data_IF_473790520928
#
_entry.id   IF_473790520928
#
_cell.length_a   1.000
_cell.length_b   1.000
_cell.length_c   1.000
_cell.angle_alpha   90.00
_cell.angle_beta   90.00
_cell.angle_gamma   90.00
#
_symmetry.space_group_name_H-M   'P 1'
#
loop_
_entity.id
_entity.type
_entity.pdbx_description
1 polymer ?
#
# COMPACT_ATOMS: atom_id res chain seq x y z
N UNK A 1 -15.49 11.40 -37.94
CA UNK A 1 -14.41 11.29 -37.01
C UNK A 1 -13.70 12.29 -35.25
N UNK A 2 -13.73 11.25 -34.24
CA UNK A 2 -13.34 11.69 -33.29
C UNK A 2 -11.98 12.26 -32.96
N UNK A 3 -11.93 13.43 -32.92
CA UNK A 3 -10.82 14.61 -32.97
C UNK A 3 -9.55 13.38 -32.12
N UNK A 4 -8.14 13.76 -32.05
CA UNK A 4 -7.29 13.20 -30.84
C UNK A 4 -7.48 13.81 -29.99
N UNK A 5 -8.00 14.85 -29.42
CA UNK A 5 -8.40 15.56 -28.04
C UNK A 5 -9.73 14.15 -27.96
N UNK A 6 -10.83 14.26 -28.20
CA UNK A 6 -11.51 13.33 -27.76
C UNK A 6 -11.27 11.92 -27.64
N UNK A 7 -10.84 11.52 -28.53
CA UNK A 7 -10.17 10.39 -28.20
C UNK A 7 -8.77 10.17 -27.43
N UNK A 8 -7.85 10.64 -26.84
CA UNK A 8 -7.49 10.73 -25.77
C UNK A 8 -8.26 10.95 -24.53
N UNK A 9 -9.34 11.75 -24.63
CA UNK A 9 -10.19 11.84 -23.05
C UNK A 9 -10.79 10.75 -23.01
N UNK A 10 -11.72 9.99 -24.33
CA UNK A 10 -12.11 8.69 -23.82
C UNK A 10 -11.28 7.71 -23.50
N UNK A 11 -10.56 7.67 -23.98
CA UNK A 11 -9.11 6.23 -23.53
C UNK A 11 -8.69 6.80 -21.83
N UNK A 12 -7.93 8.06 -21.19
CA UNK A 12 -7.92 8.49 -20.18
C UNK A 12 -9.67 7.97 -19.02
N UNK A 13 -10.50 8.46 -19.36
CA UNK A 13 -11.53 8.19 -18.83
C UNK A 13 -11.76 6.69 -19.06
N UNK A 14 -11.92 5.66 -19.62
CA UNK A 14 -12.21 3.88 -19.72
C UNK A 14 -11.09 3.71 -18.60
N UNK A 15 -10.38 3.85 -18.92
CA UNK A 15 -8.50 3.50 -17.88
C UNK A 15 -8.69 4.02 -16.98
N UNK A 16 -9.15 4.95 -16.63
CA UNK A 16 -9.55 5.26 -15.15
C UNK A 16 -10.48 4.48 -14.76
N UNK A 17 -11.63 3.98 -15.27
CA UNK A 17 -12.54 3.43 -14.57
C UNK A 17 -12.28 1.67 -14.43
N UNK A 18 -11.51 1.47 -15.29
CA UNK A 18 -11.59 -0.22 -15.09
C UNK A 18 -10.00 -0.07 -14.36
N UNK A 19 -9.13 0.69 -14.19
CA UNK A 19 -8.30 1.07 -12.80
C UNK A 19 -9.07 0.73 -11.58
N UNK A 20 -10.11 1.44 -11.08
CA UNK A 20 -11.28 1.53 -10.41
C UNK A 20 -11.74 0.26 -10.44
N UNK A 21 -11.97 -0.33 -10.94
CA UNK A 21 -12.76 -1.44 -11.23
C UNK A 21 -11.71 -2.88 -10.53
N UNK A 22 -10.36 -2.42 -11.33
CA UNK A 22 -9.47 -3.43 -10.88
C UNK A 22 -9.13 -3.53 -9.06
N UNK A 23 -8.53 -2.11 -8.95
CA UNK A 23 -8.83 -2.02 -7.09
C UNK A 23 -10.08 -2.76 -6.45
N UNK A 24 -11.41 -3.04 -6.62
CA UNK A 24 -12.46 -2.93 -5.94
C UNK A 24 -12.35 -4.81 -6.23
N UNK A 25 -12.40 -5.57 -7.62
CA UNK A 25 -12.70 -6.73 -7.76
C UNK A 25 -11.28 -7.64 -7.71
N UNK A 26 -10.43 -7.05 -7.04
CA UNK A 26 -8.58 -7.97 -7.04
C UNK A 26 -9.10 -9.60 -6.45
N UNK A 27 -10.14 -9.86 -5.93
CA UNK A 27 -10.85 -11.24 -5.63
C UNK A 27 -10.50 -12.29 -6.28
N UNK A 28 -9.84 -12.11 -7.64
CA UNK A 28 -9.67 -13.46 -8.40
C UNK A 28 -10.44 -13.52 -9.71
N UNK A 29 -12.11 -12.20 -10.32
CA UNK A 29 -12.57 -12.40 -11.22
C UNK A 29 -11.99 -12.07 -11.86
N UNK A 30 -10.75 -11.24 -12.29
CA UNK A 30 -9.95 -10.85 -13.44
C UNK A 30 -9.04 -10.08 -13.08
N UNK A 31 -7.55 -11.20 -13.03
CA UNK A 31 -6.09 -10.78 -12.52
C UNK A 31 -5.63 -9.76 -12.96
N UNK A 32 -6.19 -9.86 -14.49
CA UNK A 32 -5.38 -8.99 -15.66
C UNK A 32 -5.91 -7.04 -15.15
N UNK A 33 -7.11 -6.92 -14.70
CA UNK A 33 -7.65 -6.06 -14.15
C UNK A 33 -7.20 -5.26 -13.03
N UNK A 34 -6.57 -6.55 -12.25
CA UNK A 34 -5.29 -6.07 -10.85
C UNK A 34 -4.30 -5.62 -11.35
N UNK A 35 -3.39 -5.67 -12.27
CA UNK A 35 -2.45 -5.03 -12.70
C UNK A 35 -2.87 -3.88 -13.32
N UNK A 36 -3.63 -3.47 -13.47
CA UNK A 36 -3.98 -1.51 -14.23
C UNK A 36 -4.25 -0.87 -12.76
N UNK A 37 -4.04 -1.61 -11.59
CA UNK A 37 -3.83 -0.63 -10.42
C UNK A 37 -2.50 0.23 -10.44
N UNK A 38 -1.38 -1.10 -10.80
CA UNK A 38 0.01 -0.39 -10.75
C UNK A 38 -0.12 0.96 -11.65
N UNK A 39 -0.78 0.93 -12.89
CA UNK A 39 -0.60 2.14 -13.34
C UNK A 39 -1.55 3.21 -13.16
N UNK A 40 -2.41 3.46 -11.96
CA UNK A 40 -2.97 4.55 -11.48
C UNK A 40 -2.12 5.91 -11.14
N UNK A 41 -1.08 5.79 -11.22
CA UNK A 41 0.14 7.06 -11.03
C UNK A 41 0.25 7.87 -12.49
N UNK A 42 0.14 6.90 -13.40
CA UNK A 42 0.50 7.43 -14.60
C UNK A 42 -0.76 7.76 -15.49
N UNK A 43 -1.91 7.07 -15.08
CA UNK A 43 -3.21 7.24 -15.33
C UNK A 43 -3.30 8.57 -14.67
N UNK A 44 -3.29 8.75 -13.82
CA UNK A 44 -3.48 10.30 -13.07
C UNK A 44 -2.81 11.54 -13.71
N UNK A 45 -1.64 11.45 -13.53
CA UNK A 45 -0.58 12.70 -14.42
C UNK A 45 -1.11 12.10 -15.78
N UNK A 46 -1.81 11.34 -16.24
CA UNK A 46 -2.08 11.54 -17.73
C UNK A 46 -3.84 12.76 -17.87
N UNK A 47 -4.72 12.25 -17.18
CA UNK A 47 -5.62 13.00 -16.58
C UNK A 47 -5.13 14.28 -16.20
N UNK A 48 -4.57 15.10 -15.14
CA UNK A 48 -3.96 15.88 -15.17
C UNK A 48 -3.31 16.80 -16.23
N UNK A 49 -2.57 16.23 -16.90
CA UNK A 49 -2.24 16.72 -18.26
C UNK A 49 -3.23 16.57 -19.32
N UNK A 50 -4.25 15.53 -19.36
CA UNK A 50 -5.68 16.50 -19.82
C UNK A 50 -6.35 17.96 -19.44
N UNK A 51 -6.34 18.01 -18.20
CA UNK A 51 -7.04 19.01 -17.55
C UNK A 51 -6.40 20.22 -18.08
N UNK A 52 -5.05 20.38 -17.93
CA UNK A 52 -4.32 21.24 -18.34
C UNK A 52 -4.50 21.54 -19.76
N UNK A 53 -4.80 20.77 -20.79
CA UNK A 53 -4.46 21.08 -21.92
C UNK A 53 -6.00 21.50 -22.07
N UNK A 54 -6.90 20.86 -21.74
CA UNK A 54 -8.21 21.15 -21.74
C UNK A 54 -8.53 22.73 -21.46
N UNK A 55 -7.75 23.18 -20.69
CA UNK A 55 -7.97 24.83 -19.79
C UNK A 55 -7.88 25.87 -21.20
N UNK A 56 -6.35 25.23 -22.03
CA UNK A 56 -6.21 26.28 -23.78
C UNK A 56 -6.95 25.93 -25.09
N UNK A 57 -8.07 24.88 -24.13
CA UNK A 57 -8.96 24.83 -26.12
C UNK A 57 -10.02 25.44 -25.47
N UNK A 58 -10.67 25.88 -26.97
CA UNK A 58 -12.04 26.82 -26.75
C UNK A 58 -13.13 25.49 -26.16
N UNK A 59 -13.34 24.45 -26.35
CA UNK A 59 -14.02 23.31 -25.21
C UNK A 59 -13.82 22.91 -24.03
N UNK A 60 -13.26 24.04 -23.13
CA UNK A 60 -13.31 24.50 -21.76
C UNK A 60 -14.07 23.33 -20.99
N UNK A 61 -15.32 23.04 -21.04
CA UNK A 61 -16.60 22.13 -20.93
C UNK A 61 -15.91 20.63 -20.56
N UNK A 62 -15.27 20.26 -21.28
CA UNK A 62 -14.54 18.70 -21.32
C UNK A 62 -13.74 18.43 -20.76
N UNK A 63 -13.00 19.73 -19.65
CA UNK A 63 -11.80 19.73 -18.69
C UNK A 63 -12.80 18.50 -17.32
N UNK A 64 -14.15 18.96 -17.50
CA UNK A 64 -14.85 18.00 -16.51
C UNK A 64 -14.51 16.27 -16.56
N UNK A 65 -14.72 15.88 -17.74
CA UNK A 65 -14.04 14.72 -18.08
C UNK A 65 -12.89 14.11 -17.00
N UNK A 66 -11.70 14.49 -17.28
CA UNK A 66 -10.49 14.28 -16.59
C UNK A 66 -10.23 14.44 -14.77
N UNK A 67 -11.67 15.93 -14.88
CA UNK A 67 -11.68 15.78 -13.53
C UNK A 67 -12.29 14.67 -12.65
N UNK A 68 -13.33 14.49 -13.33
CA UNK A 68 -13.84 13.45 -12.70
C UNK A 68 -13.19 12.17 -12.21
N UNK A 69 -12.56 12.09 -13.65
CA UNK A 69 -11.30 10.55 -13.48
C UNK A 69 -10.21 10.76 -12.34
N UNK A 70 -10.03 11.88 -12.00
CA UNK A 70 -9.03 12.19 -10.79
C UNK A 70 -10.12 11.90 -9.43
N UNK A 71 -11.07 12.36 -9.41
CA UNK A 71 -12.04 11.94 -8.06
C UNK A 71 -12.78 10.97 -7.90
N UNK A 72 -12.50 10.35 -8.66
CA UNK A 72 -13.20 8.67 -8.83
C UNK A 72 -12.09 8.04 -8.09
N UNK A 73 -10.75 8.74 -7.89
CA UNK A 73 -9.45 8.08 -7.28
C UNK A 73 -9.18 8.67 -6.05
N UNK A 74 -9.89 9.74 -5.73
CA UNK A 74 -9.63 10.32 -4.12
C UNK A 74 -9.50 9.64 -3.07
N UNK A 75 -9.92 8.33 -2.85
CA UNK A 75 -9.96 7.32 -1.89
C UNK A 75 -8.84 6.64 -1.67
N UNK A 76 -8.06 6.78 -2.88
CA UNK A 76 -7.05 6.12 -3.22
C UNK A 76 -5.45 7.06 -2.84
N UNK A 77 -5.87 8.46 -3.38
CA UNK A 77 -4.84 9.31 -2.99
C UNK A 77 -5.08 9.73 -1.45
N UNK A 78 -6.40 9.89 -0.88
CA UNK A 78 -6.30 9.94 0.59
C UNK A 78 -5.65 8.99 1.48
N UNK A 79 -5.60 7.75 1.09
CA UNK A 79 -5.09 6.56 1.66
C UNK A 79 -3.48 6.46 1.20
N UNK A 80 -2.69 7.39 0.41
CA UNK A 80 -1.82 7.12 0.18
C UNK A 80 -1.05 8.52 0.59
N UNK A 81 -1.59 9.16 0.75
CA UNK A 81 -1.37 10.53 1.25
C UNK A 81 -1.79 11.00 2.52
N UNK A 82 -1.40 10.33 3.47
CA UNK A 82 -2.02 11.27 4.84
C UNK A 82 -1.90 12.25 4.89
N UNK A 83 -2.84 13.24 4.91
CA UNK A 83 -2.37 15.12 4.99
C UNK A 83 -2.23 15.07 6.65
N UNK A 84 -1.67 15.87 7.04
CA UNK A 84 -1.21 16.13 8.27
C UNK A 84 -2.72 16.60 8.90
N UNK A 85 -3.16 15.61 9.82
CA UNK A 85 -4.39 16.24 10.81
C UNK A 85 -3.98 16.99 11.67
N UNK A 86 -4.68 18.20 11.14
CA UNK A 86 -4.72 19.44 11.88
C UNK A 86 -5.19 19.15 13.28
N UNK A 87 -5.72 18.30 13.65
CA UNK A 87 -6.00 18.43 14.98
C UNK A 87 -4.89 16.95 16.06
N UNK A 88 -3.62 17.50 15.59
CA UNK A 88 -2.83 16.63 16.48
C UNK A 88 -3.40 16.80 17.77
N UNK A 89 -4.06 15.15 18.82
CA UNK A 89 -4.44 15.24 20.31
C UNK A 89 -2.98 15.79 21.09
N UNK A 90 -3.40 16.71 21.56
CA UNK A 90 -2.48 17.35 22.47
C UNK A 90 -1.94 16.44 23.49
N UNK A 91 -0.52 15.97 24.08
CA UNK A 91 -0.24 15.01 24.98
C UNK A 91 -1.44 14.90 25.69
N UNK A 92 -2.03 15.89 26.50
CA UNK A 92 -2.77 15.98 27.32
C UNK A 92 -4.34 15.07 27.16
N UNK A 93 -4.29 14.73 26.05
CA UNK A 93 -5.84 13.83 25.10
C UNK A 93 -5.29 12.38 25.36
N UNK A 94 -4.06 12.08 26.11
CA UNK A 94 -3.09 10.64 25.46
C UNK A 94 -4.05 9.96 26.98
N UNK A 95 -4.90 9.79 27.65
CA UNK A 95 -5.25 8.94 28.78
C UNK A 95 -5.45 7.39 28.33
N UNK A 96 -3.91 6.74 28.14
CA UNK A 96 -4.12 5.44 28.48
C UNK A 96 -2.23 4.95 28.45
N UNK A 97 -2.23 3.65 28.39
CA UNK A 97 -0.99 3.05 28.86
C UNK A 97 -0.14 3.30 27.54
N UNK A 98 0.83 3.59 27.37
CA UNK A 98 1.56 4.01 25.94
C UNK A 98 1.86 2.63 25.75
N UNK A 99 1.98 1.94 24.45
CA UNK A 99 2.06 0.51 23.98
C UNK A 99 3.37 0.42 22.74
N UNK A 100 4.67 -0.26 23.14
CA UNK A 100 5.31 -0.51 22.14
C UNK A 100 5.04 -1.25 21.56
N UNK A 101 5.21 -1.00 20.04
CA UNK A 101 4.90 -1.92 19.19
C UNK A 101 5.96 -2.01 17.90
N UNK A 102 6.92 -3.27 17.68
CA UNK A 102 7.82 -3.41 16.58
C UNK A 102 7.24 -4.13 15.41
N UNK A 103 7.45 -3.97 14.34
CA UNK A 103 7.41 -4.34 12.86
C UNK A 103 8.76 -4.56 12.73
N UNK A 104 9.11 -6.18 12.34
CA UNK A 104 10.52 -6.53 11.56
C UNK A 104 9.97 -7.32 10.18
N UNK A 105 10.87 -6.89 9.01
CA UNK A 105 10.83 -7.93 8.42
C UNK A 105 11.90 -8.99 7.97
N UNK A 106 11.69 -10.29 8.35
CA UNK A 106 12.30 -11.35 8.92
C UNK A 106 12.93 -11.98 7.49
N UNK A 107 13.14 -11.43 6.28
CA UNK A 107 13.11 -11.98 5.05
C UNK A 107 13.65 -13.60 5.23
N UNK A 108 12.81 -14.13 5.77
CA UNK A 108 13.14 -15.72 6.03
C UNK A 108 14.12 -15.83 6.43
N UNK A 109 14.88 -15.17 7.28
CA UNK A 109 16.69 -15.63 7.69
C UNK A 109 17.15 -16.32 6.77
N UNK A 110 17.20 -15.67 5.72
CA UNK A 110 18.08 -16.45 4.58
C UNK A 110 19.66 -16.38 4.79
N UNK A 111 20.32 -15.46 5.57
CA UNK A 111 21.73 -14.88 5.18
C UNK A 111 22.53 -16.15 6.40
N UNK A 112 21.94 -16.47 7.64
CA UNK A 112 22.57 -17.00 8.80
C UNK A 112 21.53 -17.89 9.53
N UNK A 113 20.68 -18.11 9.12
CA UNK A 113 19.46 -18.97 10.13
C UNK A 113 19.62 -18.60 11.73
N UNK A 114 20.37 -19.19 12.32
CA UNK A 114 21.16 -18.68 13.02
C UNK A 114 21.26 -17.97 14.32
N UNK A 115 21.91 -17.54 13.36
CA UNK A 115 23.00 -16.22 13.46
C UNK A 115 22.07 -14.84 14.07
N UNK A 116 20.96 -15.05 12.45
CA UNK A 116 20.25 -13.73 12.39
C UNK A 116 18.86 -13.85 13.30
N UNK A 117 18.62 -15.22 13.81
CA UNK A 117 17.64 -15.49 14.52
C UNK A 117 17.70 -15.16 16.00
N UNK A 118 19.03 -15.57 16.36
CA UNK A 118 19.10 -14.93 17.79
C UNK A 118 19.54 -13.40 17.80
N UNK A 119 20.42 -12.90 16.63
CA UNK A 119 20.64 -11.29 17.21
C UNK A 119 18.97 -10.58 16.59
N UNK A 120 18.16 -10.95 16.20
CA UNK A 120 17.13 -10.00 16.03
C UNK A 120 16.19 -10.42 17.26
N UNK A 121 16.15 -11.93 18.17
CA UNK A 121 15.67 -11.82 18.89
C UNK A 121 15.91 -10.90 20.21
N UNK A 122 17.36 -11.10 20.74
CA UNK A 122 18.47 -10.25 21.54
C UNK A 122 18.09 -8.94 21.27
N UNK A 123 17.97 -8.22 20.05
CA UNK A 123 17.22 -7.10 19.68
C UNK A 123 15.81 -6.50 20.22
N UNK A 124 15.05 -7.46 19.35
CA UNK A 124 13.26 -7.00 20.37
C UNK A 124 13.35 -7.33 21.60
N UNK A 125 14.06 -8.33 22.45
CA UNK A 125 13.94 -8.42 23.62
C UNK A 125 14.72 -6.84 24.25
N UNK A 126 15.57 -6.34 23.85
CA UNK A 126 16.34 -5.25 24.28
C UNK A 126 14.91 -4.09 24.12
N UNK A 127 14.20 -4.37 23.12
CA UNK A 127 13.00 -3.26 23.12
C UNK A 127 12.09 -3.54 24.34
N UNK A 128 11.81 -4.33 24.62
CA UNK A 128 10.79 -4.84 25.63
C UNK A 128 9.48 -4.36 24.74
N UNK A 129 9.24 -5.09 23.72
CA UNK A 129 8.02 -4.57 23.24
C UNK A 129 6.45 -5.18 23.76
N UNK A 130 5.36 -4.55 23.37
CA UNK A 130 4.07 -5.17 23.96
C UNK A 130 3.43 -6.25 22.81
N UNK A 131 3.88 -5.70 21.85
CA UNK A 131 3.75 -6.53 20.40
C UNK A 131 4.33 -6.62 19.50
N UNK A 132 5.13 -7.81 18.81
CA UNK A 132 5.57 -7.53 17.60
C UNK A 132 5.36 -8.50 16.80
N UNK A 133 5.01 -7.82 15.29
CA UNK A 133 4.87 -8.08 14.17
C UNK A 133 6.02 -8.30 13.37
N UNK A 134 5.82 -9.71 12.75
CA UNK A 134 6.74 -10.47 11.87
C UNK A 134 6.55 -10.32 10.47
N UNK A 135 6.56 -9.66 9.19
CA UNK A 135 6.81 -10.05 8.10
C UNK A 135 7.54 -11.14 7.65
N UNK A 136 7.38 -11.66 6.27
CA UNK A 136 7.94 -12.64 5.63
C UNK A 136 8.78 -14.12 7.04
N UNK A 137 8.16 -13.80 8.14
CA UNK A 137 8.63 -15.16 8.72
C UNK A 137 8.54 -16.41 8.26
N UNK A 138 9.31 -17.40 8.62
CA UNK A 138 9.00 -18.57 8.10
C UNK A 138 7.64 -19.34 8.76
N UNK A 139 6.71 -19.46 8.19
CA UNK A 139 5.35 -20.16 8.69
C UNK A 139 5.41 -21.71 8.85
N UNK A 140 4.60 -22.52 9.07
CA UNK A 140 4.47 -24.05 9.63
C UNK A 140 4.44 -24.80 8.12
N UNK A 141 4.09 -24.13 7.25
CA UNK A 141 4.49 -24.90 5.96
C UNK A 141 5.39 -25.39 5.04
N UNK A 142 6.29 -24.17 5.45
CA UNK A 142 7.59 -23.80 4.78
C UNK A 142 8.86 -24.40 4.98
N UNK A 143 9.18 -25.54 6.44
CA UNK A 143 10.25 -26.03 6.52
C UNK A 143 9.73 -27.41 7.18
N UNK A 144 9.39 -28.30 6.20
CA UNK A 144 9.54 -30.03 7.07
C UNK A 144 10.88 -30.03 8.27
N UNK A 145 10.99 -29.39 8.57
CA UNK A 145 12.05 -29.46 9.77
C UNK A 145 11.83 -28.93 11.14
N UNK A 146 11.33 -29.84 11.75
CA UNK A 146 11.19 -29.52 13.61
C UNK A 146 11.97 -28.67 14.14
N UNK A 147 13.14 -28.74 13.64
CA UNK A 147 13.98 -27.72 14.39
C UNK A 147 14.22 -26.19 14.46
N UNK A 148 13.43 -25.72 13.10
CA UNK A 148 13.03 -24.09 13.15
C UNK A 148 11.79 -23.63 13.77
N UNK A 149 10.97 -24.74 13.44
CA UNK A 149 10.07 -24.02 14.64
C UNK A 149 10.28 -24.08 16.21
N UNK A 150 10.90 -24.71 16.79
CA UNK A 150 11.78 -24.71 18.14
C UNK A 150 12.06 -23.78 18.52
N UNK A 151 13.38 -23.21 17.41
CA UNK A 151 14.02 -22.23 17.56
C UNK A 151 13.65 -21.25 17.52
N UNK A 152 12.40 -20.76 16.55
CA UNK A 152 11.75 -19.33 16.97
C UNK A 152 10.80 -19.17 18.11
N UNK A 153 10.01 -20.42 18.35
CA UNK A 153 9.48 -20.25 19.37
C UNK A 153 10.23 -20.38 20.70
N UNK A 154 11.92 -21.05 20.28
CA UNK A 154 12.47 -21.04 21.75
C UNK A 154 12.79 -19.70 22.42
N UNK A 155 13.75 -19.47 20.82
CA UNK A 155 13.82 -18.23 21.41
C UNK A 155 13.01 -17.04 21.43
N UNK A 156 11.66 -17.21 21.21
CA UNK A 156 10.51 -15.34 21.71
C UNK A 156 10.46 -16.34 23.18
N UNK A 157 9.81 -17.82 23.58
CA UNK A 157 9.63 -17.95 24.64
C UNK A 157 10.00 -18.31 25.95
N UNK A 158 11.25 -18.50 25.26
CA UNK A 158 12.72 -18.47 26.74
C UNK A 158 12.95 -17.08 27.41
N UNK A 159 12.16 -16.33 26.53
CA UNK A 159 12.64 -15.19 27.17
C UNK A 159 11.68 -14.21 27.38
#
# INVERSE_FOLDING_TARGET
MLTLNNTLLLFFAVLSVLCLAGGYYADGICIWLSFLTLLVWPILAGNLLLVAIQLFTKTKWKTIVPLLAILLHTDYLLAVYQLPYWNEPTASEQEGTPLTVVTYNASHFYLDRNYTMNEAAAYIKKLQPDIVCFQEAPGDGYYHRDSIRYAFDYVLYKY
#
